data_IF_128561037038
#
_entry.id   IF_128561037038
#
_cell.length_a   1.000
_cell.length_b   1.000
_cell.length_c   1.000
_cell.angle_alpha   90.00
_cell.angle_beta   90.00
_cell.angle_gamma   90.00
#
_symmetry.space_group_name_H-M   'P 1'
#
loop_
_entity.id
_entity.type
_entity.pdbx_description
1 polymer ?
#
# COMPACT_ATOMS: atom_id res chain seq x y z
N UNK A 1 18.58 3.77 7.02
CA UNK A 1 16.82 3.66 6.74
C UNK A 1 17.09 5.07 5.39
N UNK A 2 17.13 4.06 4.14
CA UNK A 2 17.06 5.73 2.65
C UNK A 2 15.43 5.59 2.57
N UNK A 3 15.36 7.46 3.60
CA UNK A 3 14.40 7.80 3.78
C UNK A 3 14.05 8.17 1.68
N UNK A 4 13.98 9.09 1.44
CA UNK A 4 13.81 9.43 -0.11
C UNK A 4 13.50 8.25 -0.84
N UNK A 5 14.37 6.82 -0.95
CA UNK A 5 13.76 5.56 -1.47
C UNK A 5 12.29 5.18 -0.95
N UNK A 6 12.86 4.74 0.59
CA UNK A 6 11.27 4.55 1.29
C UNK A 6 9.46 5.23 0.96
N UNK A 7 9.86 6.85 0.63
CA UNK A 7 9.01 7.72 0.18
C UNK A 7 8.61 7.58 -1.18
N UNK A 8 9.52 7.30 -2.14
CA UNK A 8 9.36 7.27 -3.55
C UNK A 8 9.13 6.15 -3.74
N UNK A 9 8.90 4.80 -3.39
CA UNK A 9 8.39 3.90 -3.49
C UNK A 9 6.93 4.19 -2.77
N UNK A 10 6.70 4.59 -1.45
CA UNK A 10 5.25 4.52 -1.16
C UNK A 10 4.18 5.77 -2.49
N UNK A 11 4.75 6.19 -2.43
CA UNK A 11 4.29 7.52 -3.92
C UNK A 11 3.66 6.61 -4.98
N UNK A 12 5.15 5.71 -5.48
CA UNK A 12 4.32 4.86 -6.45
C UNK A 12 3.41 3.74 -6.41
N UNK A 13 3.78 3.02 -5.10
CA UNK A 13 2.33 2.32 -5.09
C UNK A 13 1.00 3.10 -4.50
N UNK A 14 1.12 4.13 -4.06
CA UNK A 14 -0.49 4.73 -4.36
C UNK A 14 -0.76 5.35 -5.23
N UNK A 15 0.19 5.98 -6.59
CA UNK A 15 -0.39 6.09 -7.66
C UNK A 15 -1.22 4.97 -8.44
N UNK A 16 -0.15 3.57 -8.21
CA UNK A 16 -0.80 2.72 -9.32
C UNK A 16 -1.89 1.78 -8.31
N UNK A 17 -2.26 1.70 -6.86
CA UNK A 17 -3.25 1.40 -5.83
C UNK A 17 -4.38 2.38 -6.35
N UNK A 18 -4.39 3.51 -6.17
CA UNK A 18 -5.60 4.47 -6.61
C UNK A 18 -5.84 4.36 -8.33
N UNK A 19 -5.23 4.45 -9.09
CA UNK A 19 -5.14 4.42 -10.90
C UNK A 19 -6.12 2.80 -10.96
N UNK A 20 -5.55 1.72 -9.99
CA UNK A 20 -6.26 0.94 -9.90
C UNK A 20 -7.72 0.20 -9.65
N UNK A 21 -7.54 1.08 -8.16
CA UNK A 21 -9.26 1.19 -7.53
C UNK A 21 -9.87 1.84 -8.60
N UNK A 22 -9.44 3.28 -9.52
CA UNK A 22 -10.49 4.28 -9.80
C UNK A 22 -10.78 3.15 -11.44
N UNK A 23 -10.04 2.40 -11.82
CA UNK A 23 -10.03 1.73 -13.10
C UNK A 23 -11.19 0.42 -12.32
N UNK A 24 -11.29 -0.11 -11.71
CA UNK A 24 -12.49 -0.87 -10.95
C UNK A 24 -13.66 -0.52 -11.12
N UNK A 25 -14.48 0.64 -11.70
CA UNK A 25 -15.48 1.49 -11.52
C UNK A 25 -16.13 1.35 -13.24
N UNK A 26 -14.78 1.05 -14.02
CA UNK A 26 -15.73 1.14 -15.20
C UNK A 26 -15.45 -0.63 -15.81
N UNK A 27 -15.68 -1.24 -14.94
CA UNK A 27 -16.03 -2.84 -15.16
C UNK A 27 -16.80 -3.44 -14.17
N UNK A 28 -18.02 -3.00 -14.05
CA UNK A 28 -18.83 -3.55 -12.55
C UNK A 28 -19.22 -4.66 -13.01
N UNK A 29 -19.27 -5.45 -12.10
CA UNK A 29 -18.73 -6.77 -11.76
C UNK A 29 -19.97 -7.56 -10.87
N UNK A 30 -19.81 -6.58 -9.43
CA UNK A 30 -20.63 -6.56 -8.40
C UNK A 30 -21.77 -5.71 -8.10
N UNK A 31 -23.15 -5.71 -7.75
CA UNK A 31 -24.06 -4.75 -7.12
C UNK A 31 -23.25 -4.05 -6.72
N UNK A 32 -22.26 -3.79 -5.46
CA UNK A 32 -21.68 -3.05 -4.67
C UNK A 32 -19.78 -2.66 -5.49
N UNK A 33 -20.29 -1.12 -6.26
CA UNK A 33 -18.73 -0.93 -6.79
C UNK A 33 -18.16 -0.40 -6.05
N UNK A 34 -18.29 0.45 -4.98
CA UNK A 34 -17.41 0.39 -3.86
C UNK A 34 -16.95 -0.92 -3.38
N UNK A 35 -17.46 -1.74 -2.71
CA UNK A 35 -17.36 -2.83 -2.43
C UNK A 35 -16.60 -4.08 -3.08
N UNK A 36 -16.49 -3.81 -4.26
CA UNK A 36 -15.88 -4.34 -5.53
C UNK A 36 -14.54 -3.74 -6.05
N UNK A 37 -14.63 -1.91 -5.58
CA UNK A 37 -13.20 -1.67 -6.06
C UNK A 37 -12.12 -2.01 -4.93
N UNK A 38 -12.69 -2.07 -3.44
CA UNK A 38 -12.02 -2.29 -2.38
C UNK A 38 -12.06 -3.91 -2.55
N UNK A 39 -11.88 -5.04 -2.76
CA UNK A 39 -11.98 -6.32 -3.33
C UNK A 39 -10.49 -6.27 -4.19
N UNK A 40 -10.97 -5.41 -5.31
CA UNK A 40 -9.98 -5.13 -6.25
C UNK A 40 -8.29 -5.13 -6.02
N UNK A 41 -8.38 -3.79 -5.01
CA UNK A 41 -7.47 -3.33 -4.48
C UNK A 41 -6.84 -4.32 -3.52
N UNK A 42 -6.88 -4.59 -2.72
CA UNK A 42 -6.49 -5.89 -1.62
C UNK A 42 -6.53 -6.47 -2.35
N UNK A 43 -6.64 -7.16 -3.53
CA UNK A 43 -5.87 -8.35 -4.28
C UNK A 43 -4.54 -7.79 -5.02
N UNK A 44 -4.96 -6.28 -5.50
CA UNK A 44 -3.42 -6.07 -6.55
C UNK A 44 -2.71 -5.19 -5.28
N UNK A 45 -2.55 -4.89 -4.21
CA UNK A 45 -2.00 -3.93 -3.31
C UNK A 45 -0.86 -5.28 -2.64
N UNK A 46 -1.08 -6.55 -2.27
CA UNK A 46 -0.28 -7.32 -2.31
C UNK A 46 1.02 -7.90 -3.12
N UNK A 47 0.85 -8.15 -4.23
CA UNK A 47 2.20 -8.12 -5.68
C UNK A 47 2.74 -6.49 -5.56
N UNK A 48 2.03 -5.69 -5.58
CA UNK A 48 2.66 -4.51 -5.79
C UNK A 48 3.62 -3.79 -4.40
N UNK A 49 3.02 -4.46 -2.99
CA UNK A 49 3.60 -4.18 -2.22
C UNK A 49 4.78 -4.60 -2.06
N UNK A 50 5.00 -6.05 -2.27
CA UNK A 50 5.67 -7.04 -2.12
C UNK A 50 6.92 -6.58 -3.02
N UNK A 51 6.20 -5.98 -4.27
CA UNK A 51 7.75 -5.66 -5.44
C UNK A 51 8.25 -3.99 -4.68
N UNK A 52 7.58 -3.31 -4.06
CA UNK A 52 7.76 -2.02 -3.74
C UNK A 52 9.23 -2.85 -2.34
N UNK A 53 8.72 -3.22 -1.63
CA UNK A 53 9.74 -4.35 -0.93
C UNK A 53 11.08 -4.55 -1.33
N UNK A 54 10.62 -5.16 -2.56
CA UNK A 54 12.31 -5.66 -3.09
C UNK A 54 12.31 -4.82 -3.67
N UNK A 55 12.40 -3.63 -4.57
CA UNK A 55 12.92 -2.41 -4.65
C UNK A 55 13.78 -1.84 -3.91
N UNK A 56 13.06 -1.94 -2.43
CA UNK A 56 13.56 -0.73 -1.34
C UNK A 56 14.95 -1.47 -0.36
N UNK A 57 14.63 -3.27 -0.92
CA UNK A 57 15.60 -3.35 -0.16
C UNK A 57 17.12 -4.21 -1.42
N UNK A 58 16.91 -3.98 -2.30
CA UNK A 58 17.87 -4.44 -3.40
C UNK A 58 19.39 -3.93 -3.19
N UNK A 59 19.60 -2.90 -2.62
CA UNK A 59 21.21 -2.45 -1.90
C UNK A 59 21.05 -2.10 -0.43
N UNK A 60 20.88 -3.74 0.20
CA UNK A 60 21.39 -3.87 1.47
C UNK A 60 20.82 -2.77 2.56
N UNK A 61 19.67 -2.35 2.64
CA UNK A 61 19.26 -1.79 3.56
C UNK A 61 18.70 -2.85 4.58
N UNK A 62 19.19 -2.66 5.76
CA UNK A 62 18.66 -3.09 6.82
C UNK A 62 17.83 -2.86 8.35
N UNK A 63 16.73 -1.93 7.11
CA UNK A 63 15.55 -1.68 8.26
C UNK A 63 14.69 -2.85 8.54
N UNK A 64 13.85 -2.73 9.38
CA UNK A 64 13.30 -4.03 9.49
C UNK A 64 11.82 -3.94 8.72
N UNK A 65 10.92 -4.81 8.13
CA UNK A 65 10.13 -4.74 6.77
C UNK A 65 8.74 -4.39 7.84
N UNK A 66 8.48 -4.35 9.47
CA UNK A 66 7.31 -3.49 9.86
C UNK A 66 7.29 -1.62 9.22
N UNK A 67 8.62 -1.42 10.06
CA UNK A 67 8.85 0.20 9.81
C UNK A 67 8.56 0.76 8.12
N UNK A 68 9.27 -0.53 7.60
CA UNK A 68 9.29 -0.02 6.06
C UNK A 68 7.50 -0.12 5.29
N UNK A 69 6.64 -0.91 5.87
CA UNK A 69 5.09 -1.41 5.69
C UNK A 69 4.48 -0.05 6.25
N UNK A 70 4.77 0.31 7.87
CA UNK A 70 3.92 1.70 8.08
C UNK A 70 4.39 2.83 7.70
N UNK A 71 5.98 3.08 6.71
CA UNK A 71 5.82 4.13 5.91
C UNK A 71 5.22 4.07 4.51
N UNK A 72 5.87 3.03 4.25
CA UNK A 72 4.57 2.97 2.96
C UNK A 72 2.81 3.25 3.20
N UNK A 73 2.54 2.49 4.09
CA UNK A 73 0.97 3.05 4.66
C UNK A 73 1.13 4.35 4.78
N UNK A 74 1.83 4.78 5.60
CA UNK A 74 1.57 6.22 6.35
C UNK A 74 1.76 7.32 4.90
N UNK A 75 2.65 6.85 4.02
CA UNK A 75 2.72 7.66 2.76
C UNK A 75 1.41 7.97 1.76
N UNK A 76 0.75 6.64 1.76
CA UNK A 76 -0.60 6.60 1.13
C UNK A 76 -1.40 7.45 2.06
N UNK A 77 -1.84 7.06 2.99
CA UNK A 77 -2.68 7.76 3.72
C UNK A 77 -2.68 8.93 3.35
N UNK A 78 -1.56 9.75 3.71
CA UNK A 78 -1.05 11.21 3.51
C UNK A 78 -1.52 11.63 1.96
N UNK A 79 -1.36 10.77 1.04
CA UNK A 79 -1.89 11.12 -0.29
C UNK A 79 -2.88 11.16 -0.30
N UNK A 80 -3.65 10.47 0.24
CA UNK A 80 -4.91 9.89 0.29
C UNK A 80 -5.78 11.28 0.90
N UNK A 81 -5.39 11.76 1.85
CA UNK A 81 -6.15 12.70 2.86
C UNK A 81 -5.70 14.30 2.10
N UNK A 82 -5.02 14.30 1.02
CA UNK A 82 -4.42 15.66 0.04
C UNK A 82 -4.95 15.70 -1.02
N UNK A 83 -5.22 13.99 -1.51
CA UNK A 83 -5.37 14.06 -2.94
C UNK A 83 -6.59 13.14 -3.00
N UNK A 84 -6.75 12.00 -2.58
CA UNK A 84 -8.15 11.19 -3.23
C UNK A 84 -9.35 11.35 -2.62
N UNK A 85 -9.15 11.78 -0.74
CA UNK A 85 -10.50 12.16 -0.39
C UNK A 85 -10.97 13.55 -0.81
N UNK A 86 -10.33 15.23 -1.38
CA UNK A 86 -10.58 16.36 -1.96
C UNK A 86 -10.96 16.04 -3.35
N UNK A 87 -10.45 15.18 -4.35
CA UNK A 87 -10.79 14.71 -5.39
C UNK A 87 -11.50 13.80 -5.78
N UNK A 88 -11.70 12.90 -5.23
CA UNK A 88 -12.43 11.56 -5.39
C UNK A 88 -13.85 11.82 -4.45
N UNK A 89 -13.21 11.72 -3.64
CA UNK A 89 -14.60 11.60 -1.94
C UNK A 89 -15.14 12.40 -1.91
N UNK A 90 -15.03 13.82 -1.87
CA UNK A 90 -15.61 14.94 -1.61
C UNK A 90 -16.79 15.23 -2.66
N UNK A 91 -16.27 15.09 -3.65
CA UNK A 91 -17.36 15.85 -5.00
C UNK A 91 -18.13 14.44 -5.18
N UNK A 92 -18.33 13.34 -4.94
CA UNK A 92 -19.17 12.41 -4.62
C UNK A 92 -20.23 12.47 -3.09
N UNK A 93 -20.10 13.51 -2.33
CA UNK A 93 -20.87 13.32 -0.96
C UNK A 93 -19.89 12.71 -0.03
N UNK A 94 -19.13 12.24 -0.26
CA UNK A 94 -18.41 11.33 1.74
C UNK A 94 -17.24 12.47 1.49
N UNK A 95 -17.17 11.97 2.88
CA UNK A 95 -16.29 12.91 3.89
C UNK A 95 -14.96 12.52 4.05
N UNK A 96 -13.65 13.24 5.06
CA UNK A 96 -12.84 12.42 5.90
C UNK A 96 -12.97 11.05 6.93
N UNK A 97 -13.96 11.77 7.08
CA UNK A 97 -14.12 10.90 8.51
C UNK A 97 -15.14 9.66 7.68
N UNK A 98 -15.40 9.42 6.59
CA UNK A 98 -16.68 8.28 6.23
C UNK A 98 -15.04 7.28 5.35
N UNK A 99 -14.20 8.30 4.99
CA UNK A 99 -13.06 7.75 4.20
C UNK A 99 -11.95 6.94 5.38
N UNK A 100 -11.69 7.62 5.85
CA UNK A 100 -10.82 7.05 7.61
C UNK A 100 -11.38 5.95 8.51
N UNK A 101 -12.35 6.11 8.13
CA UNK A 101 -13.43 4.97 9.30
C UNK A 101 -13.28 3.51 8.75
N UNK A 102 -13.51 3.55 7.65
CA UNK A 102 -13.43 2.77 6.60
C UNK A 102 -12.91 1.52 6.78
N UNK A 103 -13.64 0.19 6.92
CA UNK A 103 -12.83 -1.13 7.53
C UNK A 103 -12.06 -1.19 5.99
N UNK A 104 -12.08 -1.21 4.70
CA UNK A 104 -11.60 -1.58 3.62
C UNK A 104 -10.30 -0.82 3.91
N UNK A 105 -10.27 0.87 4.00
CA UNK A 105 -9.05 1.33 4.33
C UNK A 105 -7.81 0.87 4.78
N UNK A 106 -8.31 0.44 6.25
CA UNK A 106 -7.64 -0.08 7.51
C UNK A 106 -7.38 -1.42 6.86
N UNK A 107 -8.01 -2.39 6.49
CA UNK A 107 -7.61 -3.65 6.15
C UNK A 107 -6.24 -3.94 4.88
N UNK A 108 -6.60 -2.46 3.90
CA UNK A 108 -5.75 -2.42 3.08
C UNK A 108 -4.02 -2.09 3.80
N UNK A 109 -4.36 -1.05 4.89
CA UNK A 109 -3.07 -0.49 5.54
C UNK A 109 -2.82 -2.35 6.45
N UNK A 110 -3.28 -2.79 7.06
CA UNK A 110 -2.80 -4.13 7.62
C UNK A 110 -2.03 -4.79 6.81
N UNK A 111 -2.57 -5.15 4.90
CA UNK A 111 -2.05 -5.68 3.60
C UNK A 111 -0.79 -5.56 3.70
N UNK A 112 -0.69 -3.52 3.42
CA UNK A 112 1.01 -3.12 3.74
C UNK A 112 1.70 -3.30 4.43
N UNK A 113 1.95 -3.62 5.80
CA UNK A 113 2.25 -4.02 6.55
C UNK A 113 2.82 -5.51 6.35
N UNK A 114 1.95 -6.00 6.89
CA UNK A 114 2.23 -8.04 6.65
C UNK A 114 2.46 -8.37 5.34
N UNK A 115 2.45 -7.41 4.33
CA UNK A 115 3.67 -8.35 3.20
C UNK A 115 4.86 -7.67 3.22
N UNK A 116 4.91 -6.31 3.70
CA UNK A 116 6.72 -6.06 3.78
C UNK A 116 7.18 -6.41 4.90
N UNK A 117 6.86 -7.33 6.16
CA UNK A 117 6.78 -7.80 7.16
C UNK A 117 7.43 -9.24 6.54
N UNK A 118 6.29 -9.58 5.75
CA UNK A 118 6.25 -11.88 5.40
C UNK A 118 8.24 -11.65 4.08
N UNK A 119 7.93 -10.18 3.38
CA UNK A 119 9.36 -9.95 2.35
C UNK A 119 10.50 -10.31 3.38
N UNK A 120 10.31 -9.39 4.11
CA UNK A 120 11.39 -9.20 4.79
C UNK A 120 12.17 -10.41 6.10
N UNK A 121 11.33 -10.82 6.92
CA UNK A 121 11.76 -12.55 7.16
C UNK A 121 11.67 -13.49 5.81
N UNK A 122 11.19 -13.76 4.71
CA UNK A 122 11.73 -14.67 4.09
C UNK A 122 12.93 -14.24 2.82
N UNK A 123 12.91 -12.91 2.15
CA UNK A 123 14.06 -12.73 1.45
C UNK A 123 15.08 -11.71 2.22
N UNK A 124 15.12 -10.96 3.37
CA UNK A 124 15.77 -10.20 3.64
C UNK A 124 16.83 -10.98 4.56
N UNK A 125 15.96 -11.54 6.08
CA UNK A 125 16.34 -12.08 7.03
C UNK A 125 17.17 -12.82 6.71
N UNK A 126 16.09 -14.23 5.99
CA UNK A 126 16.99 -15.70 5.70
C UNK A 126 17.97 -15.21 5.09
N UNK A 127 18.12 -14.40 3.89
CA UNK A 127 19.66 -13.81 2.83
C UNK A 127 21.11 -13.39 3.56
N UNK A 128 20.38 -12.91 4.87
CA UNK A 128 21.69 -12.58 5.94
C UNK A 128 21.88 -13.70 6.79
N UNK A 129 21.21 -14.31 7.27
CA UNK A 129 21.63 -15.30 7.90
C UNK A 129 22.71 -16.58 6.86
N UNK A 130 22.42 -16.45 5.77
CA UNK A 130 23.39 -17.38 4.91
C UNK A 130 24.47 -16.71 4.56
N UNK A 131 24.57 -15.16 4.73
CA UNK A 131 25.94 -14.86 4.42
C UNK A 131 27.22 -14.53 5.58
N UNK A 132 26.43 -15.25 7.47
CA UNK A 132 27.04 -15.29 8.11
C UNK A 132 27.75 -17.14 8.56
N UNK A 133 27.08 -17.60 7.92
CA UNK A 133 27.27 -18.99 7.96
C UNK A 133 28.85 -19.31 6.83
#
# INVERSE_FOLDING_TARGET
MKLTRVISIGILIWIIGVSLYALSFYVPLLEDAEQQANIWLSIVIVPVVWYGAKLYYRNSINTHGLRVGLIFFIISAVLDALITVPFTVLPYGGTYSDFFIDFGFWFIGLEFITTTTLYWYLKVFKKRNIQHI
#
